data_IF_786384409515
#
_entry.id   IF_786384409515
#
_cell.length_a   1.000
_cell.length_b   1.000
_cell.length_c   1.000
_cell.angle_alpha   90.00
_cell.angle_beta   90.00
_cell.angle_gamma   90.00
#
_symmetry.space_group_name_H-M   'P 1'
#
loop_
_entity.id
_entity.type
_entity.pdbx_description
1 polymer ?
#
# COMPACT_ATOMS: atom_id res chain seq x y z
N UNK A 1 -5.97 -6.82 7.20
CA UNK A 1 -5.98 -7.46 8.57
C UNK A 1 -4.28 -7.35 8.90
N UNK A 2 -4.13 -7.86 10.12
CA UNK A 2 -2.33 -7.65 10.06
C UNK A 2 -2.11 -9.00 9.70
N UNK A 3 -2.38 -9.67 9.48
CA UNK A 3 -2.11 -11.39 8.68
C UNK A 3 -1.96 -11.44 7.33
N UNK A 4 -2.25 -10.22 6.72
CA UNK A 4 -2.61 -10.02 5.44
C UNK A 4 -1.61 -9.32 5.16
N UNK A 5 -1.04 -8.38 5.40
CA UNK A 5 0.15 -7.92 4.82
C UNK A 5 1.38 -8.69 3.67
N UNK A 6 1.88 -9.62 3.84
CA UNK A 6 2.78 -10.13 3.18
C UNK A 6 2.24 -10.65 2.20
N UNK A 7 0.40 -11.39 2.30
CA UNK A 7 -0.31 -11.97 1.35
C UNK A 7 -0.31 -10.44 0.04
N UNK A 8 -0.82 -9.35 0.74
CA UNK A 8 -1.21 -8.23 -0.19
C UNK A 8 0.03 -7.50 -1.00
N UNK A 9 1.25 -7.41 -0.20
CA UNK A 9 2.42 -6.99 -0.47
C UNK A 9 2.83 -7.99 -1.73
N UNK A 10 2.76 -9.29 -1.85
CA UNK A 10 2.92 -10.18 -2.90
C UNK A 10 1.87 -10.00 -4.42
N UNK A 11 1.18 -9.50 -3.70
CA UNK A 11 0.03 -9.31 -4.75
C UNK A 11 0.57 -8.18 -5.60
N UNK A 12 0.84 -6.87 -4.92
CA UNK A 12 1.11 -5.51 -5.53
C UNK A 12 2.43 -6.05 -6.18
N UNK A 13 3.35 -6.50 -5.40
CA UNK A 13 4.62 -6.39 -6.03
C UNK A 13 4.64 -7.93 -7.40
N UNK A 14 3.80 -8.45 -7.28
CA UNK A 14 3.82 -9.29 -8.80
C UNK A 14 3.53 -8.80 -9.90
N UNK A 15 3.04 -7.19 -10.00
CA UNK A 15 2.88 -6.10 -10.72
C UNK A 15 3.54 -5.44 -11.33
N UNK A 16 4.45 -4.65 -9.98
CA UNK A 16 5.28 -3.73 -9.86
C UNK A 16 6.64 -4.00 -10.58
N UNK A 17 6.91 -5.15 -11.31
CA UNK A 17 8.21 -5.32 -11.79
C UNK A 17 9.83 -5.39 -10.94
N UNK A 18 10.26 -5.46 -11.90
CA UNK A 18 11.54 -5.59 -11.31
C UNK A 18 13.11 -4.76 -11.18
N UNK A 19 13.96 -4.72 -11.72
CA UNK A 19 14.80 -3.53 -11.55
C UNK A 19 14.93 -3.11 -13.08
N UNK A 20 15.00 -1.82 -12.60
CA UNK A 20 14.63 -0.73 -13.58
C UNK A 20 15.72 0.25 -13.46
N UNK A 21 16.52 0.55 -14.85
CA UNK A 21 17.59 1.65 -14.69
C UNK A 21 17.28 2.50 -15.62
N UNK A 22 16.77 3.61 -15.81
CA UNK A 22 16.48 4.63 -16.85
C UNK A 22 17.48 6.23 -16.67
N UNK A 23 18.81 6.15 -17.56
CA UNK A 23 19.66 6.93 -17.41
C UNK A 23 19.28 8.54 -17.62
N UNK A 24 18.13 8.73 -17.82
CA UNK A 24 18.15 10.09 -18.18
C UNK A 24 16.55 10.43 -17.05
N UNK A 25 16.12 9.33 -15.91
CA UNK A 25 15.28 9.72 -15.19
C UNK A 25 15.95 10.31 -13.52
N UNK A 26 15.73 11.34 -13.52
CA UNK A 26 16.33 12.00 -12.05
C UNK A 26 16.35 10.87 -10.73
N UNK A 27 15.21 10.23 -11.01
CA UNK A 27 15.02 8.66 -9.76
C UNK A 27 16.24 7.60 -9.78
N UNK A 28 16.98 7.34 -10.96
CA UNK A 28 17.60 6.63 -11.51
C UNK A 28 17.47 5.03 -11.35
N UNK A 29 17.63 4.55 -10.60
CA UNK A 29 17.95 2.90 -10.38
C UNK A 29 16.31 2.74 -9.37
N UNK A 30 15.36 1.48 -10.07
CA UNK A 30 14.32 1.71 -8.93
C UNK A 30 14.29 -0.17 -9.17
N UNK A 31 13.61 -0.82 -7.98
CA UNK A 31 13.41 -2.05 -8.10
C UNK A 31 12.42 -2.29 -6.87
N UNK A 32 12.11 -3.57 -7.33
CA UNK A 32 10.35 -3.51 -6.92
C UNK A 32 9.57 -2.58 -6.83
N UNK A 33 9.36 -1.45 -7.41
CA UNK A 33 8.89 -0.24 -7.18
C UNK A 33 9.45 0.84 -5.78
N UNK A 34 10.68 0.72 -5.33
CA UNK A 34 11.51 1.43 -4.85
C UNK A 34 12.49 1.61 -5.30
N UNK A 35 12.91 3.41 -5.15
CA UNK A 35 14.02 4.00 -5.51
C UNK A 35 15.24 3.47 -4.75
N UNK A 36 16.38 4.40 -5.63
CA UNK A 36 17.23 3.98 -5.15
C UNK A 36 17.53 5.22 -3.67
N UNK A 37 17.29 6.20 -3.61
CA UNK A 37 17.12 6.88 -2.89
C UNK A 37 16.10 7.02 -1.28
N UNK A 38 15.23 6.08 -1.88
CA UNK A 38 13.80 5.92 -1.01
C UNK A 38 14.83 4.79 0.01
N UNK A 39 15.38 3.40 -0.78
CA UNK A 39 16.09 3.10 -0.42
C UNK A 39 17.38 3.06 0.59
N UNK A 40 18.34 4.32 0.10
CA UNK A 40 19.51 4.16 0.69
C UNK A 40 18.85 5.70 2.26
N UNK A 41 18.13 5.90 2.03
CA UNK A 41 17.26 6.69 3.15
C UNK A 41 17.17 6.01 4.22
N UNK A 42 16.30 4.41 3.79
CA UNK A 42 16.02 3.67 4.51
C UNK A 42 17.02 3.07 5.26
N UNK A 43 18.05 2.53 4.60
CA UNK A 43 19.31 2.18 5.17
C UNK A 43 19.78 2.67 6.27
N UNK A 44 19.80 4.15 6.06
CA UNK A 44 20.46 5.24 7.02
C UNK A 44 19.96 5.12 7.97
N UNK A 45 18.55 5.03 8.01
CA UNK A 45 17.46 5.07 9.15
C UNK A 45 17.39 3.95 10.03
N UNK A 46 17.70 2.84 9.44
CA UNK A 46 17.80 1.73 10.26
C UNK A 46 19.02 1.01 10.61
N UNK A 47 20.09 1.50 10.26
CA UNK A 47 21.52 1.46 9.99
C UNK A 47 21.68 -0.13 9.74
N UNK A 48 21.27 -0.32 8.48
CA UNK A 48 21.64 -1.51 7.58
C UNK A 48 22.93 -1.24 6.40
N UNK A 49 23.38 -2.13 6.31
CA UNK A 49 23.99 -2.02 5.02
C UNK A 49 23.21 -1.94 3.29
N UNK A 50 23.56 -1.30 2.49
CA UNK A 50 23.29 -0.85 1.36
C UNK A 50 23.59 -2.06 0.24
N UNK A 51 22.70 -2.75 -0.26
CA UNK A 51 23.20 -3.70 -0.82
C UNK A 51 22.71 -3.23 -2.48
N UNK A 52 23.28 -3.92 -3.68
CA UNK A 52 23.09 -3.48 -4.85
C UNK A 52 21.64 -3.46 -5.06
N UNK A 53 21.07 -2.23 -6.13
CA UNK A 53 19.55 -2.32 -6.11
C UNK A 53 19.37 -3.16 -7.38
N UNK A 54 20.10 -3.81 -7.63
CA UNK A 54 19.61 -5.18 -8.85
C UNK A 54 19.68 -6.59 -7.56
N UNK A 55 20.01 -6.48 -6.58
CA UNK A 55 20.19 -7.27 -5.36
C UNK A 55 18.91 -7.41 -4.72
N UNK A 56 17.96 -6.40 -4.57
CA UNK A 56 16.83 -6.25 -3.76
C UNK A 56 15.74 -7.26 -3.69
N UNK A 57 15.68 -8.07 -2.57
CA UNK A 57 14.75 -9.16 -2.44
C UNK A 57 12.98 -8.60 -1.90
N UNK A 58 12.06 -9.32 -2.50
CA UNK A 58 10.85 -8.85 -1.24
C UNK A 58 10.93 -8.62 0.15
N UNK A 59 11.66 -9.26 0.71
CA UNK A 59 11.88 -9.46 2.27
C UNK A 59 12.87 -7.75 2.18
N UNK A 60 13.80 -7.28 1.53
CA UNK A 60 14.17 -6.11 1.79
C UNK A 60 13.34 -5.03 1.82
N UNK A 61 12.63 -5.11 0.53
CA UNK A 61 11.38 -3.77 0.29
C UNK A 61 10.20 -3.89 1.09
N UNK A 62 9.95 -4.93 1.87
CA UNK A 62 8.57 -5.28 2.61
C UNK A 62 8.60 -4.36 3.91
N UNK A 63 10.09 -4.39 4.63
CA UNK A 63 9.61 -3.35 5.44
C UNK A 63 9.32 -1.51 5.39
N UNK A 64 9.92 -1.32 4.09
CA UNK A 64 9.41 0.07 3.46
C UNK A 64 8.06 0.14 3.27
N UNK A 65 7.92 -0.64 2.14
CA UNK A 65 6.17 -0.68 1.76
C UNK A 65 5.24 -0.43 2.89
N UNK A 66 5.70 -1.47 4.54
CA UNK A 66 5.07 -1.78 5.45
C UNK A 66 4.93 0.00 5.94
N UNK A 67 6.01 0.61 6.23
CA UNK A 67 6.18 1.45 7.09
C UNK A 67 5.48 2.77 6.42
N UNK A 68 5.53 2.94 5.19
CA UNK A 68 5.31 4.07 4.53
C UNK A 68 3.84 4.07 3.51
N UNK A 69 3.34 2.75 3.52
CA UNK A 69 2.06 2.67 3.06
C UNK A 69 0.76 1.89 3.66
N UNK A 70 1.65 0.85 4.67
CA UNK A 70 0.65 -0.27 5.24
C UNK A 70 -0.01 0.43 6.51
N UNK A 71 1.07 0.96 7.26
CA UNK A 71 1.14 1.49 8.66
C UNK A 71 0.23 3.05 8.53
N UNK A 72 0.73 3.74 7.77
CA UNK A 72 0.07 5.46 7.26
C UNK A 72 -1.50 4.80 6.77
N UNK A 73 -2.25 3.78 6.37
CA UNK A 73 -3.11 4.00 6.01
C UNK A 73 -4.16 2.58 7.53
N UNK A 74 -3.56 2.60 8.23
CA UNK A 74 -3.79 1.39 9.44
C UNK A 74 -4.35 -0.16 8.94
N UNK A 75 -3.98 -0.20 7.66
CA UNK A 75 -4.61 -1.09 7.59
C UNK A 75 -4.41 -2.48 7.63
N UNK A 76 -3.50 -2.82 9.41
CA UNK A 76 -3.82 -4.00 10.27
C UNK A 76 -5.14 -4.19 10.79
N UNK A 77 -5.69 -2.97 10.95
CA UNK A 77 -7.11 -2.30 11.54
C UNK A 77 -8.20 -2.73 10.70
N UNK A 78 -7.85 -2.76 9.25
CA UNK A 78 -8.97 -2.81 8.28
C UNK A 78 -9.15 -4.51 8.24
N UNK A 79 -10.56 -4.71 7.58
CA UNK A 79 -11.01 -6.02 7.02
C UNK A 79 -10.42 -6.67 6.23
N UNK A 80 -10.90 -8.08 5.92
CA UNK A 80 -9.93 -8.69 4.87
C UNK A 80 -10.83 -7.91 3.74
N UNK A 81 -9.61 -7.48 2.30
CA UNK A 81 -10.60 -7.35 1.15
C UNK A 81 -10.04 -5.67 1.29
N UNK A 82 -10.66 -5.29 2.55
CA UNK A 82 -10.53 -3.54 2.31
C UNK A 82 -9.03 -3.33 2.43
N UNK A 83 -8.23 -3.97 3.28
CA UNK A 83 -6.91 -3.81 3.33
C UNK A 83 -5.90 -3.49 2.34
N UNK A 84 -6.00 -4.56 1.24
CA UNK A 84 -5.48 -4.93 0.01
C UNK A 84 -6.51 -3.99 -1.25
N UNK A 85 -7.61 -3.49 -0.93
CA UNK A 85 -8.28 -2.10 -1.68
C UNK A 85 -7.42 -1.18 -1.34
N UNK A 86 -7.49 -0.50 0.12
CA UNK A 86 -7.07 0.45 0.39
C UNK A 86 -5.32 0.57 0.31
N UNK A 87 -4.64 0.01 0.47
CA UNK A 87 -2.94 -0.61 -0.03
C UNK A 87 -2.41 -0.18 -1.24
N UNK A 88 -3.24 -1.03 -2.13
CA UNK A 88 -3.05 -0.82 -3.81
C UNK A 88 -3.18 0.37 -3.91
N UNK A 89 -4.32 1.23 -3.42
CA UNK A 89 -4.84 2.65 -3.79
C UNK A 89 -3.56 3.42 -3.18
N UNK A 90 -3.46 3.41 -1.86
CA UNK A 90 -2.34 3.86 -1.28
C UNK A 90 -1.15 3.45 -2.42
N UNK A 91 -0.13 2.72 -2.66
CA UNK A 91 0.76 2.15 -3.23
C UNK A 91 0.90 3.06 -4.65
N UNK A 92 -0.16 3.18 -5.71
CA UNK A 92 -0.65 3.81 -6.65
C UNK A 92 -0.77 5.50 -6.90
N UNK A 93 -1.14 5.41 -6.05
CA UNK A 93 -2.05 7.17 -5.92
C UNK A 93 -1.66 7.86 -4.68
N UNK A 94 -0.74 7.09 -3.93
CA UNK A 94 -0.05 7.68 -2.56
C UNK A 94 -1.80 7.67 -1.49
N UNK A 95 -1.06 7.32 -0.20
CA UNK A 95 -1.51 7.33 0.98
C UNK A 95 -2.88 8.37 1.35
N UNK A 96 -2.94 9.24 0.93
CA UNK A 96 -3.49 10.35 1.58
C UNK A 96 -4.87 10.02 0.37
N UNK A 97 -5.03 9.70 -0.78
CA UNK A 97 -5.67 9.53 -1.81
C UNK A 97 -6.39 8.15 -1.46
N UNK A 98 -5.61 7.21 -1.09
CA UNK A 98 -6.04 5.76 -0.16
C UNK A 98 -7.17 5.74 0.47
N UNK A 99 -6.84 6.92 1.49
CA UNK A 99 -7.14 7.16 2.74
C UNK A 99 -8.80 7.95 2.56
N UNK A 100 -8.77 8.94 1.58
CA UNK A 100 -9.54 9.73 1.16
C UNK A 100 -10.80 8.68 0.15
N UNK A 101 -10.26 8.18 -0.33
CA UNK A 101 -11.19 6.96 -1.24
C UNK A 101 -11.89 6.03 -0.34
N UNK A 102 -11.08 5.49 0.89
CA UNK A 102 -11.96 4.60 1.40
C UNK A 102 -13.23 5.40 2.37
N UNK A 103 -12.49 6.86 3.18
CA UNK A 103 -13.71 7.59 3.85
C UNK A 103 -14.67 7.60 3.10
N UNK A 104 -14.59 8.24 1.54
CA UNK A 104 -15.26 8.41 0.53
C UNK A 104 -16.46 7.14 0.76
N UNK A 105 -15.94 5.81 0.54
CA UNK A 105 -16.64 4.70 0.29
C UNK A 105 -17.55 4.49 1.53
N UNK A 106 -17.10 4.60 2.73
CA UNK A 106 -18.36 4.48 3.91
C UNK A 106 -18.82 5.25 4.58
N UNK A 107 -18.58 6.87 4.41
CA UNK A 107 -19.50 8.11 4.62
C UNK A 107 -18.98 8.40 5.78
N UNK A 108 -17.41 8.58 5.92
CA UNK A 108 -16.47 9.16 6.89
C UNK A 108 -16.39 10.92 6.42
N UNK A 109 -15.54 11.29 7.16
CA UNK A 109 -15.44 12.83 6.85
C UNK A 109 -13.81 12.19 6.08
N UNK A 110 -13.75 12.84 4.70
CA UNK A 110 -12.48 12.46 3.66
C UNK A 110 -11.75 13.58 4.16
N UNK A 111 -10.71 13.53 5.37
CA UNK A 111 -9.46 14.28 6.02
C UNK A 111 -8.46 13.65 5.07
N UNK A 112 -8.08 12.62 5.08
CA UNK A 112 -7.09 11.60 4.22
C UNK A 112 -6.03 11.05 5.36
N UNK A 113 -6.77 11.07 6.53
CA UNK A 113 -6.02 10.45 7.79
C UNK A 113 -7.34 9.30 8.17
N UNK A 114 -6.68 7.85 8.67
CA UNK A 114 -7.60 6.76 9.14
C UNK A 114 -7.70 6.94 10.26
N UNK A 115 -8.03 7.34 10.80
CA UNK A 115 -7.94 7.59 12.56
C UNK A 115 -9.29 6.87 12.99
N UNK A 116 -9.75 6.74 14.62
CA UNK A 116 -10.63 5.76 14.99
C UNK A 116 -12.26 6.08 14.57
N UNK A 117 -12.46 7.25 14.15
CA UNK A 117 -13.90 7.70 13.17
C UNK A 117 -13.60 7.01 11.98
N UNK A 118 -12.55 6.66 11.13
CA UNK A 118 -12.86 5.78 9.82
C UNK A 118 -13.37 4.61 10.22
N UNK A 119 -12.40 4.04 10.83
CA UNK A 119 -12.23 2.73 11.11
C UNK A 119 -13.98 2.37 12.33
N UNK A 120 -14.06 3.04 12.84
CA UNK A 120 -15.71 3.24 13.11
C UNK A 120 -17.08 2.53 12.28
N UNK A 121 -16.76 3.65 10.85
CA UNK A 121 -17.43 4.09 9.56
C UNK A 121 -17.08 2.34 8.97
N UNK A 122 -16.06 2.08 8.98
CA UNK A 122 -15.34 0.90 8.39
C UNK A 122 -16.39 -0.39 8.52
N UNK A 123 -16.75 -0.54 10.11
CA UNK A 123 -17.23 -1.61 10.90
C UNK A 123 -18.30 -1.90 10.42
N UNK A 124 -19.07 -0.26 10.80
CA UNK A 124 -20.70 0.04 10.62
C UNK A 124 -20.97 -0.81 9.22
N UNK A 125 -20.24 -0.14 8.15
CA UNK A 125 -20.42 -0.27 6.80
C UNK A 125 -20.68 -1.81 6.51
N UNK A 126 -19.14 -2.17 6.86
CA UNK A 126 -19.38 -3.77 7.08
C UNK A 126 -20.40 -4.61 7.14
N UNK A 127 -21.19 -4.32 8.35
CA UNK A 127 -22.08 -4.95 9.41
C UNK A 127 -23.13 -4.04 8.38
N UNK A 128 -23.74 -3.57 7.82
CA UNK A 128 -24.77 -3.64 7.04
C UNK A 128 -25.25 -4.22 5.58
N UNK A 129 -23.66 -3.84 5.11
CA UNK A 129 -23.44 -4.56 4.29
C UNK A 129 -22.72 -5.96 3.80
N UNK A 130 -22.15 -6.67 4.80
CA UNK A 130 -22.09 -7.83 4.72
C UNK A 130 -20.45 -8.21 3.63
N UNK A 131 -19.90 -8.96 3.89
CA UNK A 131 -18.78 -9.53 3.21
C UNK A 131 -18.51 -8.98 1.61
N UNK A 132 -19.70 -9.99 1.11
CA UNK A 132 -19.99 -9.70 -0.44
C UNK A 132 -19.39 -8.25 -0.51
N UNK A 133 -20.42 -7.51 -0.26
CA UNK A 133 -20.20 -5.91 -0.77
C UNK A 133 -19.10 -5.46 -0.69
N UNK A 134 -17.42 -6.05 0.33
CA UNK A 134 -16.13 -5.24 0.15
C UNK A 134 -15.80 -6.19 -0.68
N UNK A 135 -15.73 -7.19 -1.20
CA UNK A 135 -15.48 -8.10 -1.98
C UNK A 135 -15.27 -7.39 -3.33
N UNK A 136 -16.91 -7.27 -3.75
CA UNK A 136 -17.47 -6.33 -4.99
C UNK A 136 -16.40 -5.48 -4.76
N UNK A 137 -16.68 -4.35 -3.94
CA UNK A 137 -15.69 -3.02 -4.12
C UNK A 137 -14.19 -3.31 -4.57
N UNK A 138 -13.81 -4.35 -4.18
CA UNK A 138 -12.26 -5.02 -4.17
C UNK A 138 -12.33 -5.16 -5.78
N UNK A 139 -13.15 -5.56 -6.55
CA UNK A 139 -13.11 -5.92 -7.83
C UNK A 139 -13.48 -4.84 -8.51
N UNK A 140 -13.89 -3.77 -8.35
CA UNK A 140 -14.30 -2.47 -8.97
C UNK A 140 -13.47 -1.09 -8.70
N UNK A 141 -12.19 -1.62 -7.91
CA UNK A 141 -11.48 -0.62 -7.76
C UNK A 141 -10.40 -0.56 -9.32
N UNK A 142 -10.16 0.97 -9.77
CA UNK A 142 -9.42 0.82 -10.75
C UNK A 142 -8.02 0.69 -10.17
N UNK A 143 -7.32 -0.05 -10.67
CA UNK A 143 -5.40 -0.25 -10.32
C UNK A 143 -4.79 0.50 -11.82
N UNK A 144 -3.71 1.10 -11.71
CA UNK A 144 -2.67 1.15 -13.01
C UNK A 144 -2.26 -0.51 -13.22
N UNK A 145 -2.46 -1.34 -12.66
CA UNK A 145 -1.80 -2.65 -13.22
C UNK A 145 -2.71 -3.11 -13.89
N UNK A 146 -4.30 -3.11 -13.97
CA UNK A 146 -5.29 -3.59 -14.93
C UNK A 146 -4.93 -2.92 -16.31
N UNK A 147 -4.30 -1.84 -16.51
CA UNK A 147 -4.25 -1.55 -17.92
C UNK A 147 -3.52 -2.32 -18.62
#
# INVERSE_FOLDING_TARGET
>A
MKENYEHCLGLILHHEGGYVNHPKDPGGETNKGVTKRVYENWCIEQDLFQKDMKDLRISDVAPIYRQNYWDRLKADALPNGVDLCVFDMGVNAGTGRGARFLQKCVGAVSDGAIGPNTLRQVDEWIAMRGEEAVSYTHLTLPTKRIV
#
